data_IF_415691215649
#
_entry.id   IF_415691215649
#
_cell.length_a   1.000
_cell.length_b   1.000
_cell.length_c   1.000
_cell.angle_alpha   90.00
_cell.angle_beta   90.00
_cell.angle_gamma   90.00
#
_symmetry.space_group_name_H-M   'P 1'
#
loop_
_entity.id
_entity.type
_entity.pdbx_description
1 polymer ?
#
# COMPACT_ATOMS: atom_id res chain seq x y z
N UNK A 1 -12.19 7.14 -5.54
CA UNK A 1 -10.72 7.59 -5.71
C UNK A 1 -10.34 6.43 -6.40
N UNK A 2 -8.68 6.06 -6.57
CA UNK A 2 -8.14 5.11 -7.29
C UNK A 2 -8.71 3.80 -6.05
N UNK A 3 -9.09 2.29 -6.58
CA UNK A 3 -9.21 1.54 -6.20
C UNK A 3 -8.17 0.97 -4.91
N UNK A 4 -6.92 1.30 -5.32
CA UNK A 4 -5.57 1.10 -4.07
C UNK A 4 -6.01 2.46 -3.05
N UNK A 5 -5.90 3.52 -3.09
CA UNK A 5 -6.14 4.14 -2.51
C UNK A 5 -7.37 3.64 -1.12
N UNK A 6 -8.21 3.32 -1.58
CA UNK A 6 -10.08 2.69 -1.22
C UNK A 6 -9.31 1.74 -0.12
N UNK A 7 -8.49 0.72 -0.76
CA UNK A 7 -8.45 -0.86 -0.38
C UNK A 7 -6.53 -0.28 0.60
N UNK A 8 -5.60 0.84 0.49
CA UNK A 8 -4.98 1.20 1.80
C UNK A 8 -5.73 1.90 2.97
N UNK A 9 -6.58 2.61 2.60
CA UNK A 9 -7.43 3.49 3.75
C UNK A 9 -8.03 2.09 4.59
N UNK A 10 -8.71 1.13 3.97
CA UNK A 10 -8.85 -0.06 4.86
C UNK A 10 -8.12 -1.03 5.49
N UNK A 11 -7.16 -1.07 5.33
CA UNK A 11 -6.16 -1.71 5.55
C UNK A 11 -5.25 -1.04 6.75
N UNK A 12 -5.26 0.48 6.75
CA UNK A 12 -4.45 1.10 7.42
C UNK A 12 -5.79 1.87 8.63
N UNK A 13 -7.01 1.46 8.78
CA UNK A 13 -7.96 1.77 9.26
C UNK A 13 -7.98 3.08 9.41
N UNK A 14 -7.88 4.14 8.52
CA UNK A 14 -8.71 5.00 8.50
C UNK A 14 -9.51 6.02 7.06
N UNK A 15 -9.52 7.03 7.20
CA UNK A 15 -10.54 7.35 6.01
C UNK A 15 -9.89 7.54 4.97
N UNK A 16 -10.28 7.40 3.64
CA UNK A 16 -10.01 7.57 2.09
C UNK A 16 -9.08 8.65 1.94
N UNK A 17 -10.63 9.89 2.81
CA UNK A 17 -10.32 11.46 2.41
C UNK A 17 -8.87 11.33 3.07
N UNK A 18 -7.98 11.06 4.06
CA UNK A 18 -6.82 11.13 4.75
C UNK A 18 -5.63 10.63 3.86
N UNK A 19 -6.22 9.66 3.45
CA UNK A 19 -5.16 8.78 2.55
C UNK A 19 -4.74 10.08 1.00
N UNK A 20 -3.52 9.94 1.30
CA UNK A 20 -2.82 10.62 -0.16
C UNK A 20 -1.12 10.31 -0.30
N UNK A 21 -0.66 10.29 -1.46
CA UNK A 21 0.59 9.54 -1.98
C UNK A 21 1.93 10.11 -0.34
N UNK A 22 1.78 11.02 0.38
CA UNK A 22 2.24 11.67 1.10
C UNK A 22 2.38 11.08 2.59
N UNK A 23 0.83 10.39 2.41
CA UNK A 23 0.53 9.71 4.31
C UNK A 23 1.28 8.72 4.40
N UNK A 24 1.99 8.85 5.54
CA UNK A 24 2.99 8.00 6.56
C UNK A 24 2.25 6.72 7.01
N UNK A 25 2.57 5.67 6.64
CA UNK A 25 2.35 4.33 7.38
C UNK A 25 2.99 3.95 8.65
N UNK A 26 3.18 4.54 9.35
CA UNK A 26 3.68 4.72 10.81
C UNK A 26 3.68 3.45 11.62
N UNK A 27 3.39 3.02 12.33
CA UNK A 27 2.89 1.72 13.22
C UNK A 27 1.98 1.28 12.61
N UNK A 28 1.11 1.70 11.78
CA UNK A 28 0.09 1.02 10.96
C UNK A 28 0.31 -0.28 10.43
N UNK A 29 1.77 -0.05 9.90
CA UNK A 29 2.70 -0.62 8.51
C UNK A 29 3.06 -1.85 9.30
N UNK A 30 2.25 -3.02 9.87
CA UNK A 30 2.93 -4.07 10.41
C UNK A 30 2.88 -5.50 9.39
N UNK A 31 3.23 -6.36 9.86
CA UNK A 31 2.91 -7.45 9.05
C UNK A 31 1.79 -8.11 8.67
N UNK A 32 0.70 -7.63 9.10
CA UNK A 32 -0.47 -8.08 8.46
C UNK A 32 -1.33 -6.99 7.74
N UNK A 33 -0.81 -5.74 7.75
CA UNK A 33 -0.79 -4.47 6.30
C UNK A 33 0.00 -4.70 5.71
N UNK A 34 1.48 -5.51 5.46
CA UNK A 34 2.20 -5.80 4.58
C UNK A 34 1.02 -6.48 3.89
N UNK A 35 1.12 -7.61 4.49
CA UNK A 35 0.42 -8.64 3.34
C UNK A 35 -0.84 -8.42 2.89
N UNK A 36 -1.88 -7.79 3.45
CA UNK A 36 -2.98 -7.49 2.95
C UNK A 36 -2.81 -6.57 2.12
N UNK A 37 -1.58 -5.64 1.55
CA UNK A 37 -1.35 -4.79 0.81
C UNK A 37 -0.84 -5.38 -0.25
N UNK A 38 0.16 -6.56 -0.17
CA UNK A 38 0.45 -7.55 -1.30
C UNK A 38 -0.70 -8.13 -2.10
N UNK A 39 -1.95 -8.85 -1.64
CA UNK A 39 -3.17 -8.73 -2.01
C UNK A 39 -3.56 -8.01 -2.58
N UNK A 40 -3.86 -6.65 -2.22
CA UNK A 40 -4.48 -5.24 -2.72
C UNK A 40 -3.79 -4.93 -4.19
N UNK A 41 -2.56 -5.38 -4.17
CA UNK A 41 -1.36 -5.04 -5.48
C UNK A 41 -1.97 -6.12 -6.68
N UNK A 42 -1.90 -6.66 -6.29
CA UNK A 42 -1.96 -8.24 -6.99
C UNK A 42 -3.55 -8.43 -7.64
N UNK A 43 -4.35 -7.88 -6.98
CA UNK A 43 -5.75 -7.49 -7.67
C UNK A 43 -6.21 -5.76 -7.93
N UNK A 44 -5.66 -5.18 -8.31
CA UNK A 44 -5.46 -4.13 -8.62
C UNK A 44 -4.80 -3.82 -10.07
N UNK A 45 -3.71 -4.50 -9.85
CA UNK A 45 -2.31 -4.28 -10.62
C UNK A 45 -1.78 -5.36 -10.92
N UNK A 46 -1.89 -6.26 -10.57
CA UNK A 46 -2.10 -7.54 -11.46
C UNK A 46 -0.39 -8.33 -11.28
N UNK A 47 -0.08 -7.76 -10.11
CA UNK A 47 1.47 -7.78 -9.60
C UNK A 47 1.69 -8.35 -8.40
N UNK A 48 2.78 -9.19 -8.51
CA UNK A 48 3.60 -9.80 -7.46
C UNK A 48 4.54 -9.00 -6.65
N UNK A 49 4.87 -8.20 -5.28
CA UNK A 49 5.75 -7.45 -4.66
C UNK A 49 6.14 -7.96 -3.53
N UNK A 50 7.25 -7.85 -3.65
CA UNK A 50 8.42 -8.60 -2.57
C UNK A 50 7.85 -8.15 -0.97
N UNK A 51 7.55 -8.78 0.10
CA UNK A 51 7.18 -8.31 1.45
C UNK A 51 8.76 -7.42 1.77
N UNK A 52 9.84 -7.94 1.18
CA UNK A 52 10.48 -7.18 2.21
C UNK A 52 10.61 -5.90 1.48
N UNK A 53 10.49 -5.43 0.41
CA UNK A 53 10.23 -4.57 -0.46
C UNK A 53 9.48 -3.26 0.14
N UNK A 54 8.21 -3.74 0.13
CA UNK A 54 6.97 -2.97 1.43
C UNK A 54 7.24 -2.92 2.36
N UNK A 55 8.22 -3.14 3.15
CA UNK A 55 8.23 -3.50 4.78
C UNK A 55 9.68 -2.45 4.50
N UNK A 56 10.38 -1.97 3.42
CA UNK A 56 11.30 -0.39 3.13
C UNK A 56 10.27 0.59 3.15
N UNK A 57 9.15 0.68 2.64
CA UNK A 57 8.41 1.52 2.19
C UNK A 57 8.04 2.65 3.81
N UNK A 58 8.19 4.33 3.51
CA UNK A 58 7.14 4.70 4.88
C UNK A 58 6.36 5.68 4.18
N UNK A 59 5.82 5.41 3.07
CA UNK A 59 4.69 6.12 2.57
C UNK A 59 3.71 5.21 1.54
N UNK A 60 2.66 5.80 1.66
CA UNK A 60 1.29 5.09 0.45
C UNK A 60 2.20 5.18 -1.06
N UNK A 61 2.67 6.32 -1.33
CA UNK A 61 3.03 6.37 -2.48
C UNK A 61 4.61 6.16 -2.42
N UNK A 62 4.95 5.52 -2.18
CA UNK A 62 6.45 4.30 -2.24
C UNK A 62 5.58 3.08 -2.45
N UNK A 63 4.69 2.72 -1.75
CA UNK A 63 3.94 1.18 -1.91
C UNK A 63 3.14 1.93 -3.72
N UNK A 64 2.70 2.09 -3.99
CA UNK A 64 1.96 2.60 -5.41
C UNK A 64 2.91 2.57 -6.14
N UNK A 65 4.25 3.48 -5.90
CA UNK A 65 5.36 3.28 -6.51
C UNK A 65 6.20 1.98 -7.01
N UNK A 66 6.20 1.52 -5.79
CA UNK A 66 6.56 0.06 -5.72
C UNK A 66 5.57 -0.73 -6.69
N UNK A 67 4.61 -0.89 -6.59
CA UNK A 67 3.52 -1.75 -6.74
C UNK A 67 3.14 -1.29 -9.03
N UNK A 68 3.27 -0.11 -9.51
CA UNK A 68 3.66 0.28 -10.26
C UNK A 68 5.06 0.21 -11.33
N UNK A 69 6.37 -0.44 -10.38
CA UNK A 69 7.69 0.19 -11.10
C UNK A 69 7.35 -1.15 -11.83
N UNK A 70 8.05 -0.67 -13.47
CA UNK A 70 8.37 -2.03 -14.52
C UNK A 70 9.20 -2.80 -13.91
N UNK A 71 9.13 -3.86 -14.28
CA UNK A 71 10.14 -4.88 -13.91
C UNK A 71 11.43 -5.27 -14.47
#
# INVERSE_FOLDING_TARGET
MSQFYEGMAEILDVDVTDIDPGYELGEAWDSLAIVSTIALIDEVYDRSVSPDALGQCTTVGEVEALATAAA
#
